data_IF_109283340974
#
_entry.id   IF_109283340974
#
_cell.length_a   1.000
_cell.length_b   1.000
_cell.length_c   1.000
_cell.angle_alpha   90.00
_cell.angle_beta   90.00
_cell.angle_gamma   90.00
#
_symmetry.space_group_name_H-M   'P 1'
#
loop_
_entity.id
_entity.type
_entity.pdbx_description
1 polymer ?
#
# COMPACT_ATOMS: atom_id res chain seq x y z
N UNK A 1 -4.02 -21.55 -1.48
CA UNK A 1 -4.36 -21.60 0.22
C UNK A 1 -2.83 -20.95 0.67
N UNK A 2 -2.98 -19.97 1.62
CA UNK A 2 -2.10 -19.33 2.11
C UNK A 2 -1.27 -20.03 2.95
N UNK A 3 0.00 -19.99 3.13
CA UNK A 3 0.85 -20.35 5.01
C UNK A 3 0.16 -19.89 5.85
N UNK A 4 0.50 -20.58 6.98
CA UNK A 4 0.48 -20.17 8.51
C UNK A 4 0.71 -18.89 9.04
N UNK A 5 1.96 -19.03 7.92
CA UNK A 5 2.60 -17.67 8.14
C UNK A 5 2.03 -15.98 7.20
N UNK A 6 1.65 -16.12 5.93
CA UNK A 6 0.50 -15.76 5.30
C UNK A 6 -0.45 -15.19 6.11
N UNK A 7 -0.96 -15.74 6.88
CA UNK A 7 -2.48 -15.77 7.04
C UNK A 7 -1.93 -14.86 8.44
N UNK A 8 -0.49 -14.73 9.20
CA UNK A 8 -0.73 -13.86 10.79
C UNK A 8 -0.31 -12.94 10.46
N UNK A 9 0.59 -12.39 9.06
CA UNK A 9 0.97 -11.24 8.76
C UNK A 9 -0.14 -10.57 7.99
N UNK A 10 -1.19 -11.10 7.06
CA UNK A 10 -2.52 -10.32 6.78
C UNK A 10 -3.57 -10.18 8.05
N UNK A 11 -3.25 -10.82 9.26
CA UNK A 11 -3.91 -10.58 10.34
C UNK A 11 -3.37 -9.14 11.14
N UNK A 12 -2.07 -9.12 11.15
CA UNK A 12 -1.20 -8.43 12.12
C UNK A 12 -1.16 -6.89 10.79
N UNK A 13 -1.37 -6.81 9.50
CA UNK A 13 -1.67 -5.77 8.58
C UNK A 13 -3.40 -5.30 8.85
N UNK A 14 -4.10 -6.04 9.16
CA UNK A 14 -5.58 -5.83 9.13
C UNK A 14 -5.46 -5.33 10.27
N UNK A 15 -4.74 -4.84 11.70
CA UNK A 15 -4.79 -4.62 12.97
C UNK A 15 -4.32 -3.17 12.91
N UNK A 16 -3.10 -2.64 12.27
CA UNK A 16 -2.65 -1.76 11.88
C UNK A 16 -3.37 -0.85 11.29
N UNK A 17 -4.42 -1.29 9.98
CA UNK A 17 -5.02 -0.79 9.17
C UNK A 17 -6.04 0.21 10.45
N UNK A 18 -6.55 -0.90 11.14
CA UNK A 18 -8.00 -0.53 12.09
C UNK A 18 -7.44 0.34 12.75
N UNK A 19 -6.20 0.36 13.45
CA UNK A 19 -5.33 1.43 14.42
C UNK A 19 -5.32 3.06 13.42
N UNK A 20 -5.18 2.73 12.00
CA UNK A 20 -5.08 4.21 11.48
C UNK A 20 -6.14 4.39 11.39
N UNK A 21 -7.10 3.72 11.42
CA UNK A 21 -8.68 4.25 10.94
C UNK A 21 -8.90 5.28 12.28
N UNK A 22 -8.72 5.05 13.58
CA UNK A 22 -9.02 5.47 14.52
C UNK A 22 -8.64 7.37 14.58
N UNK A 23 -7.79 7.32 14.34
CA UNK A 23 -7.10 8.43 14.43
C UNK A 23 -5.69 8.89 13.31
N UNK A 24 -6.40 9.02 12.60
CA UNK A 24 -5.16 8.69 11.35
C UNK A 24 -3.96 10.33 11.08
N UNK A 25 -4.09 11.03 11.58
CA UNK A 25 -3.47 12.36 11.79
C UNK A 25 -2.33 12.02 13.26
N UNK A 26 -2.84 11.58 13.89
CA UNK A 26 -1.29 11.02 14.99
C UNK A 26 -1.19 9.86 14.69
N UNK A 27 -2.12 8.63 14.33
CA UNK A 27 -1.42 7.07 13.59
C UNK A 27 -0.74 6.75 12.66
N UNK A 28 -0.85 7.54 11.56
CA UNK A 28 0.07 7.44 10.42
C UNK A 28 1.52 8.07 10.48
N UNK A 29 1.76 8.53 11.58
CA UNK A 29 3.18 8.86 11.65
C UNK A 29 3.76 7.96 12.50
N UNK A 30 3.09 7.62 13.66
CA UNK A 30 3.52 6.46 14.25
C UNK A 30 3.83 5.08 13.93
N UNK A 31 2.93 4.70 13.26
CA UNK A 31 3.23 3.43 12.11
C UNK A 31 4.08 3.61 11.47
N UNK A 32 4.60 4.72 10.60
CA UNK A 32 5.72 5.14 9.60
C UNK A 32 6.83 4.97 10.75
N UNK A 33 7.03 5.45 11.74
CA UNK A 33 8.27 5.01 12.85
C UNK A 33 8.51 3.96 13.11
N UNK A 34 7.40 3.14 13.36
CA UNK A 34 7.39 1.60 13.67
C UNK A 34 7.60 0.78 12.25
N UNK A 35 7.18 1.06 11.28
CA UNK A 35 7.59 0.37 9.76
C UNK A 35 9.60 0.60 9.67
N UNK A 36 9.53 1.81 9.92
CA UNK A 36 11.25 2.38 9.75
C UNK A 36 12.35 1.78 10.74
N UNK A 37 11.68 0.87 11.95
CA UNK A 37 12.15 0.04 12.71
C UNK A 37 13.42 -1.42 12.55
N UNK A 38 12.27 -2.01 11.60
CA UNK A 38 12.13 -3.10 11.01
C UNK A 38 12.84 -3.02 9.58
N UNK A 39 12.66 -2.12 8.82
CA UNK A 39 14.17 -1.82 7.73
C UNK A 39 15.66 -1.39 8.02
N UNK A 40 16.19 -2.41 8.57
CA UNK A 40 17.45 -2.67 9.08
C UNK A 40 18.22 -1.72 7.95
N UNK A 41 18.27 -2.07 6.94
CA UNK A 41 19.15 -1.44 5.83
C UNK A 41 18.53 -0.97 4.73
N UNK A 42 17.49 -0.14 5.88
CA UNK A 42 17.09 1.81 5.15
C UNK A 42 16.98 1.32 3.67
N UNK A 43 16.30 0.53 3.14
CA UNK A 43 16.06 0.55 1.94
C UNK A 43 14.86 1.39 1.18
N UNK A 44 14.46 2.09 1.99
CA UNK A 44 13.00 2.96 1.91
C UNK A 44 13.21 4.48 2.63
N UNK A 45 14.34 5.10 2.57
CA UNK A 45 14.70 5.91 3.17
C UNK A 45 14.58 7.11 2.53
N UNK A 46 14.47 7.43 1.49
CA UNK A 46 13.83 8.13 0.47
C UNK A 46 13.06 8.46 0.25
N UNK A 47 12.29 7.44 0.75
CA UNK A 47 10.59 7.57 1.03
C UNK A 47 9.89 7.60 1.96
N UNK A 48 10.85 7.32 3.02
CA UNK A 48 10.27 7.71 4.45
C UNK A 48 10.56 9.54 4.69
N UNK A 49 11.90 9.85 4.25
CA UNK A 49 11.61 11.40 3.96
C UNK A 49 11.01 12.42 3.34
N UNK A 50 10.55 11.98 2.08
CA UNK A 50 8.97 12.73 2.05
C UNK A 50 8.01 12.21 2.56
N UNK A 51 7.79 11.12 2.93
CA UNK A 51 6.42 11.22 4.01
C UNK A 51 6.37 11.91 5.13
N UNK A 52 7.43 11.95 5.56
CA UNK A 52 7.79 12.64 6.64
C UNK A 52 7.67 14.08 6.62
N UNK A 53 8.38 14.77 4.98
CA UNK A 53 7.96 15.89 5.16
C UNK A 53 6.69 16.62 4.94
N UNK A 54 5.72 15.37 3.62
CA UNK A 54 4.52 15.41 3.12
C UNK A 54 3.61 15.58 5.15
N UNK A 55 4.01 14.99 5.67
CA UNK A 55 3.59 14.92 7.50
C UNK A 55 3.23 16.16 8.29
N UNK A 56 4.55 16.72 7.85
CA UNK A 56 5.01 17.83 8.59
C UNK A 56 3.94 19.01 8.25
N UNK A 57 3.45 19.55 7.42
CA UNK A 57 3.18 20.38 6.20
C UNK A 57 1.26 19.91 5.76
N UNK A 58 0.21 20.36 6.75
CA UNK A 58 -1.15 19.88 6.08
C UNK A 58 -1.61 20.79 5.00
N UNK A 59 -1.16 21.67 4.63
CA UNK A 59 -1.29 22.11 3.29
C UNK A 59 0.16 21.32 2.08
N UNK A 60 0.32 20.40 2.42
CA UNK A 60 1.02 19.52 1.55
C UNK A 60 0.30 18.63 0.90
N UNK A 61 0.04 18.76 -0.33
CA UNK A 61 -0.84 18.02 -1.75
C UNK A 61 -0.89 16.44 -1.08
N UNK A 62 0.30 15.57 -0.62
CA UNK A 62 -0.02 14.38 -0.16
C UNK A 62 -0.54 14.42 0.97
N UNK A 63 -0.15 15.37 2.07
CA UNK A 63 -0.72 15.04 3.14
C UNK A 63 -2.31 15.24 3.28
N UNK A 64 -3.02 16.24 2.02
CA UNK A 64 -4.16 15.84 1.97
C UNK A 64 -5.08 15.29 1.43
N UNK A 65 -4.11 14.40 0.09
CA UNK A 65 -4.42 12.97 -0.14
C UNK A 65 -4.80 12.36 0.88
N UNK A 66 -3.26 11.65 1.63
CA UNK A 66 -3.73 10.65 2.65
C UNK A 66 -5.04 11.19 3.81
N UNK A 67 -4.69 12.55 3.82
CA UNK A 67 -6.08 12.45 5.07
C UNK A 67 -7.52 12.25 4.34
N UNK A 68 -7.16 12.70 2.75
CA UNK A 68 -8.83 12.49 2.19
C UNK A 68 -8.94 11.19 2.36
N UNK A 69 -8.17 9.78 2.02
CA UNK A 69 -8.51 8.49 2.03
C UNK A 69 -9.35 8.31 3.63
N UNK A 70 -8.99 8.89 4.55
CA UNK A 70 -10.27 8.87 5.95
C UNK A 70 -11.06 9.62 6.01
N UNK A 71 -11.18 10.92 5.49
CA UNK A 71 -12.15 11.85 5.45
C UNK A 71 -13.43 11.57 4.92
N UNK A 72 -12.77 11.28 2.59
CA UNK A 72 -14.23 10.94 2.09
C UNK A 72 -14.34 10.02 1.49
N UNK A 73 -13.28 8.60 1.92
CA UNK A 73 -13.61 7.31 1.57
C UNK A 73 -14.09 6.66 2.19
N UNK A 74 -15.42 5.91 2.53
CA UNK A 74 -15.98 4.56 3.71
C UNK A 74 -14.93 3.73 4.14
N UNK A 75 -14.94 3.52 5.05
CA UNK A 75 -13.99 2.47 6.20
C UNK A 75 -14.36 1.39 5.62
N UNK A 76 -15.06 0.63 4.83
CA UNK A 76 -15.00 -0.25 4.09
C UNK A 76 -14.65 -0.77 2.83
N UNK A 77 -14.40 0.45 1.95
CA UNK A 77 -13.70 1.01 1.01
C UNK A 77 -12.93 0.54 1.15
N UNK A 78 -12.19 1.71 2.03
CA UNK A 78 -10.62 2.10 2.29
C UNK A 78 -9.92 0.54 2.95
N UNK A 79 -10.54 0.04 3.83
CA UNK A 79 -10.31 -1.64 4.08
C UNK A 79 -10.15 -2.36 2.79
N UNK A 80 -10.35 -2.45 2.17
CA UNK A 80 -11.19 -3.24 0.97
C UNK A 80 -9.67 -2.71 0.14
N UNK A 81 -9.61 -1.68 -0.26
CA UNK A 81 -8.43 -0.85 -1.17
C UNK A 81 -7.30 -1.39 -0.37
N UNK A 82 -6.29 -0.96 0.58
CA UNK A 82 -5.86 -1.50 1.65
C UNK A 82 -5.57 -3.28 1.20
N UNK A 83 -6.41 -3.77 1.85
CA UNK A 83 -6.38 -4.49 2.11
C UNK A 83 -5.85 -5.38 0.73
N UNK A 84 -6.51 -5.06 -0.76
CA UNK A 84 -5.76 -5.45 -2.19
C UNK A 84 -4.92 -5.16 -2.48
N UNK A 85 -4.29 -3.87 -2.20
CA UNK A 85 -3.67 -2.85 -2.88
C UNK A 85 -1.64 -3.53 -2.13
N UNK A 86 -2.28 -3.31 -0.82
CA UNK A 86 -1.25 -3.05 -0.04
C UNK A 86 -0.61 -4.61 0.32
N UNK A 87 -1.69 -5.45 0.85
CA UNK A 87 -1.39 -6.75 1.84
C UNK A 87 -1.33 -7.99 0.31
N UNK A 88 -2.34 -7.85 -0.44
CA UNK A 88 -2.62 -8.81 -1.43
C UNK A 88 -1.35 -8.69 -2.26
N UNK A 89 -1.46 -7.16 -2.66
CA UNK A 89 -0.46 -6.92 -4.02
C UNK A 89 1.00 -6.86 -3.53
N UNK A 90 1.39 -6.16 -3.02
CA UNK A 90 2.55 -5.39 -2.48
C UNK A 90 3.32 -6.12 -1.87
N UNK A 91 2.74 -7.48 -0.59
CA UNK A 91 3.52 -7.98 0.27
C UNK A 91 3.50 -9.13 0.05
N UNK A 92 2.23 -9.36 -0.38
CA UNK A 92 2.28 -11.05 -0.51
C UNK A 92 2.33 -11.46 -1.87
N UNK A 93 1.67 -10.53 -3.13
CA UNK A 93 1.79 -10.46 -4.40
C UNK A 93 3.31 -10.43 -4.86
N UNK A 94 4.23 -9.84 -4.39
CA UNK A 94 5.87 -9.55 -4.46
C UNK A 94 6.23 -10.89 -4.19
N UNK A 95 6.05 -11.30 -3.16
CA UNK A 95 6.76 -12.15 -2.70
C UNK A 95 6.35 -13.93 -3.45
N UNK A 96 5.04 -14.33 -3.81
CA UNK A 96 4.49 -15.31 -4.46
C UNK A 96 5.59 -14.81 -6.19
N UNK A 97 5.38 -13.73 -6.43
CA UNK A 97 6.07 -13.47 -8.05
C UNK A 97 7.52 -13.77 -7.75
N UNK A 98 8.03 -13.01 -6.58
CA UNK A 98 9.34 -13.78 -6.80
C UNK A 98 9.64 -15.22 -6.88
N UNK A 99 9.29 -15.70 -5.68
CA UNK A 99 9.31 -17.39 -6.07
C UNK A 99 8.57 -18.18 -7.41
N UNK A 100 7.86 -17.68 -7.68
CA UNK A 100 7.50 -18.12 -9.38
C UNK A 100 8.81 -17.74 -10.29
N UNK A 101 9.28 -16.66 -10.24
CA UNK A 101 10.29 -16.32 -11.23
C UNK A 101 11.48 -17.31 -10.86
N UNK A 102 11.53 -17.60 -9.83
CA UNK A 102 13.14 -18.53 -9.35
C UNK A 102 12.57 -19.70 -10.17
N UNK A 103 11.30 -20.17 -9.77
CA UNK A 103 10.90 -21.49 -10.06
C UNK A 103 10.88 -22.07 -11.63
N UNK A 104 10.19 -20.85 -12.02
CA UNK A 104 9.56 -20.58 -13.44
C UNK A 104 10.98 -20.29 -14.71
N UNK A 105 11.90 -19.82 -13.53
CA UNK A 105 13.00 -19.08 -14.54
C UNK A 105 12.18 -17.84 -15.81
N UNK A 106 11.79 -17.24 -15.47
CA UNK A 106 11.01 -16.36 -16.24
C UNK A 106 10.52 -14.79 -15.17
N UNK A 107 10.69 -13.74 -15.82
CA UNK A 107 10.18 -12.40 -15.31
C UNK A 107 8.70 -12.69 -15.19
N UNK A 108 8.12 -12.18 -14.40
CA UNK A 108 6.71 -12.11 -13.99
C UNK A 108 6.66 -11.17 -13.66
N UNK A 109 5.82 -9.61 -14.26
CA UNK A 109 4.91 -8.54 -14.68
C UNK A 109 4.54 -8.69 -13.02
N UNK A 110 4.28 -6.98 -12.31
CA UNK A 110 3.92 -6.69 -10.85
C UNK A 110 2.40 -6.40 -10.83
N UNK A 111 2.27 -5.65 -12.53
CA UNK A 111 1.40 -4.96 -12.50
C UNK A 111 1.45 -5.26 -14.14
N UNK A 112 -0.54 -5.45 -14.68
CA UNK A 112 -0.73 -5.53 -15.87
C UNK A 112 -1.37 -4.49 -16.32
N UNK A 113 -1.24 -3.28 -17.54
CA UNK A 113 -2.60 -2.72 -17.78
C UNK A 113 -3.22 -3.40 -18.99
N UNK A 114 -4.43 -3.42 -18.41
CA UNK A 114 -5.15 -4.01 -20.03
C UNK A 114 -6.09 -2.87 -20.27
N UNK A 115 -6.44 -2.79 -21.60
CA UNK A 115 -7.21 -1.84 -22.07
C UNK A 115 -8.56 -2.85 -22.87
N UNK A 116 -9.38 -3.04 -22.06
CA UNK A 116 -10.59 -4.14 -22.00
C UNK A 116 -11.66 -4.10 -23.33
N UNK A 117 -11.24 -3.01 -23.98
CA UNK A 117 -12.25 -2.08 -25.04
C UNK A 117 -11.48 -1.16 -26.01
N UNK A 118 -11.91 -1.22 -27.08
CA UNK A 118 -11.01 -0.41 -28.17
C UNK A 118 -12.21 1.33 -28.43
N UNK A 119 -13.64 0.57 -28.25
CA UNK A 119 -14.29 1.37 -28.01
C UNK A 119 -14.62 2.74 -26.80
N UNK A 120 -13.84 3.06 -26.51
CA UNK A 120 -14.16 3.87 -25.52
C UNK A 120 -14.73 4.80 -25.92
N UNK A 121 -15.32 5.71 -24.65
CA UNK A 121 -16.00 6.89 -24.48
C UNK A 121 -15.42 7.96 -24.34
N UNK A 122 -14.31 7.44 -23.61
CA UNK A 122 -13.65 8.96 -23.25
C UNK A 122 -12.67 9.93 -23.76
N UNK A 123 -12.01 10.97 -23.69
CA UNK A 123 -11.55 12.14 -24.70
C UNK A 123 -10.22 12.15 -23.69
N UNK A 124 -9.41 10.89 -23.37
CA UNK A 124 -8.24 11.21 -22.64
C UNK A 124 -6.86 11.94 -23.88
N UNK A 125 -6.49 13.17 -22.92
CA UNK A 125 -5.55 13.72 -23.56
C UNK A 125 -3.73 12.98 -23.57
N UNK A 126 -3.79 11.99 -23.49
CA UNK A 126 -2.75 11.16 -23.53
C UNK A 126 -2.55 9.45 -23.61
#
# INVERSE_FOLDING_TARGET
MGTVNEMLESYGLKKVLGYLDNNPEENVPKVMNWIRKFDKEDYYHNAYNIIDEALKDPNNNWYRLIMSLYKDIDTGVRKKLFENFLINSAILGCQRKNKNEEKYDCNIPWAILMDPTSACNLHCTG
#
